data_IF_170444649686
#
_entry.id   IF_170444649686
#
_cell.length_a   1.000
_cell.length_b   1.000
_cell.length_c   1.000
_cell.angle_alpha   90.00
_cell.angle_beta   90.00
_cell.angle_gamma   90.00
#
_symmetry.space_group_name_H-M   'P 1'
#
loop_
_entity.id
_entity.type
_entity.pdbx_description
1 polymer ?
#
# COMPACT_ATOMS: atom_id res chain seq x y z
N UNK A 1 -41.02 -16.95 4.15
CA UNK A 1 -39.94 -15.93 3.74
C UNK A 1 -38.95 -15.60 4.59
N UNK A 2 -39.35 -15.57 6.30
CA UNK A 2 -38.54 -14.69 7.29
C UNK A 2 -38.11 -15.69 7.58
N UNK A 3 -38.92 -17.68 8.22
CA UNK A 3 -37.90 -18.53 8.85
C UNK A 3 -37.17 -18.87 7.94
N UNK A 4 -36.69 -19.02 6.30
CA UNK A 4 -35.78 -19.26 5.84
C UNK A 4 -34.67 -18.32 5.52
N UNK A 5 -34.56 -17.44 5.83
CA UNK A 5 -33.74 -16.06 6.17
C UNK A 5 -32.90 -16.26 7.32
N UNK A 6 -33.72 -16.58 8.44
CA UNK A 6 -33.68 -17.28 9.69
C UNK A 6 -32.63 -18.43 9.59
N UNK A 7 -33.22 -19.13 8.99
CA UNK A 7 -32.34 -21.06 8.54
C UNK A 7 -31.61 -20.73 7.91
N UNK A 8 -30.81 -19.92 6.87
CA UNK A 8 -29.72 -19.65 6.03
C UNK A 8 -28.52 -18.63 6.97
N UNK A 9 -29.16 -17.91 7.63
CA UNK A 9 -28.12 -17.02 8.40
C UNK A 9 -27.99 -18.06 9.99
N UNK A 10 -28.55 -18.62 10.15
CA UNK A 10 -28.25 -20.01 11.46
C UNK A 10 -27.49 -21.12 10.76
N UNK A 11 -27.11 -21.62 9.84
CA UNK A 11 -26.34 -22.31 9.16
C UNK A 11 -25.28 -21.51 8.38
N UNK A 12 -24.90 -20.38 8.19
CA UNK A 12 -23.79 -19.40 8.21
C UNK A 12 -23.23 -19.32 9.21
N UNK A 13 -23.85 -19.10 10.25
CA UNK A 13 -23.48 -18.28 12.06
C UNK A 13 -22.83 -19.88 12.67
N UNK A 14 -23.90 -20.93 12.00
CA UNK A 14 -23.10 -22.36 13.02
C UNK A 14 -22.11 -22.79 12.09
N UNK A 15 -21.89 -22.57 11.10
CA UNK A 15 -20.50 -22.75 10.20
C UNK A 15 -19.39 -22.14 10.70
N UNK A 16 -19.83 -20.69 10.72
CA UNK A 16 -18.71 -20.28 11.45
C UNK A 16 -18.21 -20.54 12.77
N UNK A 17 -19.05 -20.90 13.62
CA UNK A 17 -18.35 -21.15 15.10
C UNK A 17 -18.50 -22.69 14.86
N UNK A 18 -18.97 -23.79 14.48
CA UNK A 18 -18.86 -25.28 14.43
C UNK A 18 -17.84 -25.59 13.65
N UNK A 19 -17.20 -24.66 12.36
CA UNK A 19 -16.33 -24.86 11.60
C UNK A 19 -14.98 -25.49 11.91
N UNK A 20 -14.01 -24.33 13.25
CA UNK A 20 -13.48 -25.26 13.90
C UNK A 20 -13.46 -26.35 14.79
N UNK A 21 -14.71 -26.85 15.52
CA UNK A 21 -15.06 -27.84 15.81
C UNK A 21 -14.92 -29.15 14.81
N UNK A 22 -15.89 -29.27 13.72
CA UNK A 22 -16.03 -29.98 12.89
C UNK A 22 -13.98 -30.32 11.91
N UNK A 23 -13.52 -29.11 12.13
CA UNK A 23 -12.26 -29.80 11.73
C UNK A 23 -11.39 -30.42 12.65
N UNK A 24 -11.76 -30.12 13.66
CA UNK A 24 -11.41 -31.04 14.60
C UNK A 24 -11.39 -32.10 15.34
N UNK A 25 -13.00 -32.67 14.68
CA UNK A 25 -13.72 -34.09 14.68
C UNK A 25 -13.64 -34.82 13.10
N UNK A 26 -13.30 -34.25 11.80
CA UNK A 26 -13.38 -34.78 10.76
C UNK A 26 -11.64 -35.09 10.21
N UNK A 27 -10.48 -33.79 10.75
CA UNK A 27 -9.26 -33.80 10.24
C UNK A 27 -8.66 -34.98 11.54
N UNK A 28 -8.51 -35.96 11.20
CA UNK A 28 -7.82 -37.00 12.59
C UNK A 28 -7.01 -36.06 13.07
N UNK A 29 -6.52 -36.68 14.20
CA UNK A 29 -5.17 -35.54 14.78
C UNK A 29 -3.58 -36.34 13.93
N UNK A 30 -3.51 -36.77 12.71
CA UNK A 30 -2.29 -37.16 11.89
C UNK A 30 -2.02 -36.74 10.75
N UNK A 31 -3.57 -35.94 10.55
CA UNK A 31 -3.15 -34.98 9.58
C UNK A 31 -1.84 -33.93 9.80
N UNK A 32 -1.41 -34.11 8.86
CA UNK A 32 0.03 -32.32 9.05
C UNK A 32 -0.06 -31.50 8.92
N UNK A 33 -0.17 -30.38 9.80
CA UNK A 33 -0.01 -29.06 9.87
C UNK A 33 -0.22 -28.30 8.78
N UNK A 34 -0.13 -28.58 7.66
CA UNK A 34 0.15 -28.34 6.35
C UNK A 34 -2.06 -28.07 5.83
N UNK A 35 -1.88 -29.22 6.03
CA UNK A 35 -3.08 -30.09 5.65
C UNK A 35 -4.44 -29.04 6.58
N UNK A 36 -4.22 -28.55 7.63
CA UNK A 36 -4.94 -27.92 8.83
C UNK A 36 -4.61 -26.56 7.76
N UNK A 37 -3.65 -25.72 7.92
CA UNK A 37 -3.31 -24.43 7.20
C UNK A 37 -3.93 -24.35 5.55
N UNK A 38 -3.88 -25.44 4.71
CA UNK A 38 -4.73 -25.06 3.37
C UNK A 38 -6.28 -25.88 3.47
N UNK A 39 -7.06 -26.16 4.76
CA UNK A 39 -8.28 -26.24 4.72
C UNK A 39 -8.52 -24.83 5.50
N UNK A 40 -7.78 -24.14 6.37
CA UNK A 40 -8.33 -22.85 6.68
C UNK A 40 -8.43 -21.71 5.79
N UNK A 41 -7.67 -21.84 4.71
CA UNK A 41 -7.24 -20.87 3.56
C UNK A 41 -7.86 -21.16 2.87
N UNK A 42 -8.84 -22.68 2.61
CA UNK A 42 -10.03 -22.62 1.58
C UNK A 42 -11.15 -22.18 2.23
N UNK A 43 -11.46 -21.69 3.46
CA UNK A 43 -12.66 -21.29 4.08
C UNK A 43 -12.76 -19.76 3.63
N UNK A 44 -11.89 -19.20 4.03
CA UNK A 44 -11.24 -18.11 4.23
C UNK A 44 -11.48 -17.78 2.89
N UNK A 45 -10.65 -18.23 1.64
CA UNK A 45 -11.31 -17.67 0.67
C UNK A 45 -12.93 -18.19 0.20
N UNK A 46 -13.79 -18.99 0.79
CA UNK A 46 -14.68 -19.37 0.17
C UNK A 46 -15.64 -17.98 0.64
N UNK A 47 -14.98 -17.56 1.88
CA UNK A 47 -16.09 -16.56 2.86
C UNK A 47 -15.62 -15.20 1.65
N UNK A 48 -14.12 -14.78 1.16
CA UNK A 48 -14.15 -13.66 0.62
C UNK A 48 -14.98 -13.64 -0.67
N UNK A 49 -15.36 -14.94 -1.65
CA UNK A 49 -15.65 -14.55 -3.03
C UNK A 49 -17.06 -14.42 -2.68
N UNK A 50 -17.73 -15.40 -1.42
CA UNK A 50 -19.05 -14.55 -1.17
C UNK A 50 -19.63 -13.87 -1.10
N UNK A 51 -18.40 -13.15 -0.06
CA UNK A 51 -18.24 -11.31 0.40
C UNK A 51 -18.26 -10.50 -1.23
N UNK A 52 -17.32 -11.31 -1.66
CA UNK A 52 -17.46 -10.17 -3.32
C UNK A 52 -18.45 -9.98 -4.03
N UNK A 53 -20.01 -11.44 -3.96
CA UNK A 53 -20.88 -11.59 -4.75
C UNK A 53 -21.89 -10.75 -3.72
N UNK A 54 -21.82 -10.54 -2.55
CA UNK A 54 -23.08 -9.86 -1.60
C UNK A 54 -23.56 -8.36 -2.61
N UNK A 55 -24.64 -7.43 -2.54
CA UNK A 55 -24.68 -6.21 -2.95
C UNK A 55 -24.67 -5.27 -2.40
N UNK A 56 -24.09 -5.79 -0.93
CA UNK A 56 -23.48 -4.28 -0.31
C UNK A 56 -22.10 -4.34 -0.88
N UNK A 57 -21.74 -2.62 -0.59
CA UNK A 57 -20.54 -2.31 -0.69
C UNK A 57 -19.61 -2.47 0.95
N UNK A 58 -19.97 -2.06 1.63
CA UNK A 58 -19.45 -2.09 2.92
C UNK A 58 -20.07 -3.00 4.08
N UNK A 59 -19.21 -3.70 4.81
CA UNK A 59 -19.85 -4.99 5.41
C UNK A 59 -19.81 -4.41 7.32
N UNK A 60 -20.76 -5.22 8.16
CA UNK A 60 -20.96 -4.45 9.14
C UNK A 60 -19.39 -3.85 9.82
N UNK A 61 -19.49 -2.95 11.12
CA UNK A 61 -17.96 -2.59 11.27
C UNK A 61 -17.63 -1.89 10.71
N UNK A 62 -18.16 -1.40 9.34
CA UNK A 62 -17.18 -0.65 8.56
C UNK A 62 -17.32 0.94 8.44
N UNK A 63 -16.23 1.38 8.54
CA UNK A 63 -16.55 3.12 8.86
C UNK A 63 -16.90 3.43 7.30
N UNK A 64 -17.84 4.18 7.39
CA UNK A 64 -18.37 5.29 6.08
C UNK A 64 -18.27 6.60 6.23
N UNK A 65 -18.43 7.35 4.87
CA UNK A 65 -18.79 8.62 4.88
C UNK A 65 -20.01 8.65 4.66
N UNK A 66 -20.91 9.44 4.86
CA UNK A 66 -22.30 10.03 4.11
C UNK A 66 -22.31 10.84 3.43
N UNK A 67 -23.44 11.03 2.59
CA UNK A 67 -23.45 12.45 1.49
C UNK A 67 -24.30 13.66 1.91
N UNK A 68 -24.41 13.33 2.89
CA UNK A 68 -24.80 14.35 3.96
C UNK A 68 -24.25 15.05 5.19
N UNK A 69 -22.39 14.56 4.97
CA UNK A 69 -21.65 14.65 5.67
C UNK A 69 -21.67 13.97 7.48
N UNK A 70 -20.15 13.51 7.67
CA UNK A 70 -20.09 13.22 9.02
C UNK A 70 -19.75 11.39 8.41
N UNK A 71 -19.47 10.92 9.35
CA UNK A 71 -18.66 9.54 9.50
C UNK A 71 -19.13 9.05 10.45
N UNK A 72 -19.44 7.41 10.08
CA UNK A 72 -20.44 6.50 10.86
C UNK A 72 -19.86 4.98 10.72
N UNK A 73 -20.36 4.09 11.53
CA UNK A 73 -20.23 2.71 10.91
C UNK A 73 -21.70 1.83 10.28
N UNK A 74 -21.03 1.46 9.84
CA UNK A 74 -22.17 0.17 9.52
C UNK A 74 -22.34 -0.79 10.65
N UNK A 75 -23.93 -1.00 10.85
CA UNK A 75 -24.39 -1.89 11.41
C UNK A 75 -25.06 -3.18 10.80
N UNK A 76 -25.64 -2.96 9.91
CA UNK A 76 -26.75 -3.89 8.84
C UNK A 76 -26.78 -3.63 7.42
N UNK A 77 -26.74 -4.21 6.54
CA UNK A 77 -26.88 -3.92 5.23
C UNK A 77 -28.70 -4.52 4.84
N UNK A 78 -29.41 -3.98 4.31
CA UNK A 78 -31.13 -4.73 4.14
C UNK A 78 -30.68 -4.67 2.49
N UNK A 79 -30.64 -6.17 2.12
CA UNK A 79 -30.78 -5.97 0.58
C UNK A 79 -32.20 -5.49 -0.66
N UNK A 80 -33.09 -5.97 0.51
CA UNK A 80 -34.07 -5.94 -0.18
C UNK A 80 -35.00 -4.05 -0.30
N UNK A 81 -34.42 -3.75 0.57
CA UNK A 81 -34.53 -2.18 0.66
C UNK A 81 -33.44 -1.51 -0.09
N UNK A 82 -32.07 -1.86 -0.54
CA UNK A 82 -31.13 -1.29 -0.36
C UNK A 82 -30.93 -0.03 0.48
N UNK A 83 -30.30 -0.13 1.65
CA UNK A 83 -30.47 0.46 2.59
C UNK A 83 -29.16 -0.16 3.77
N UNK A 84 -28.83 1.06 4.34
CA UNK A 84 -27.62 0.64 5.39
C UNK A 84 -28.32 1.55 7.01
N UNK A 85 -28.00 0.21 7.65
CA UNK A 85 -28.35 0.98 9.27
C UNK A 85 -27.22 1.31 9.62
N UNK A 86 -26.92 2.91 9.98
CA UNK A 86 -25.69 3.60 11.03
C UNK A 86 -26.06 3.48 12.20
N UNK A 87 -24.25 3.34 13.13
CA UNK A 87 -24.26 3.93 14.44
C UNK A 87 -25.12 4.90 15.21
N UNK A 88 -24.81 6.27 13.87
CA UNK A 88 -24.82 7.70 14.64
C UNK A 88 -26.61 7.78 14.52
N UNK A 89 -27.54 6.88 13.77
CA UNK A 89 -29.14 7.36 13.70
C UNK A 89 -29.60 6.09 14.18
N UNK A 90 -29.42 5.02 14.53
CA UNK A 90 -30.42 3.45 14.08
C UNK A 90 -31.45 3.80 13.17
N UNK A 91 -31.57 4.92 12.37
CA UNK A 91 -32.63 5.04 11.40
C UNK A 91 -31.74 4.15 10.14
N UNK A 92 -32.50 3.58 9.36
CA UNK A 92 -32.07 3.07 7.94
C UNK A 92 -32.04 4.41 6.87
N UNK A 93 -30.38 4.39 6.11
CA UNK A 93 -30.36 5.05 5.05
C UNK A 93 -30.02 5.16 3.87
N UNK A 94 -30.54 5.31 2.53
CA UNK A 94 -30.28 4.47 1.33
C UNK A 94 -28.85 4.15 1.28
N UNK A 95 -28.42 2.82 0.46
CA UNK A 95 -26.84 2.86 -0.07
C UNK A 95 -26.43 3.72 -0.68
N UNK A 96 -27.44 5.00 -1.26
CA UNK A 96 -27.06 5.93 -2.14
C UNK A 96 -26.31 7.15 -1.40
N UNK A 97 -27.08 6.95 -0.42
CA UNK A 97 -26.40 8.28 0.94
C UNK A 97 -25.13 7.45 1.12
N UNK A 98 -24.68 6.99 1.31
CA UNK A 98 -23.05 6.27 1.93
C UNK A 98 -22.00 6.51 0.61
N UNK A 99 -21.05 7.12 0.83
CA UNK A 99 -20.59 7.75 -0.33
C UNK A 99 -19.57 6.47 -0.56
N UNK A 100 -19.04 6.05 -1.80
CA UNK A 100 -18.42 5.06 -2.38
C UNK A 100 -17.35 5.58 -2.13
N UNK A 101 -15.84 4.86 -1.68
CA UNK A 101 -14.65 4.64 -1.45
C UNK A 101 -14.20 4.68 -2.84
N UNK A 102 -13.60 5.39 -3.35
CA UNK A 102 -12.78 5.21 -4.97
C UNK A 102 -10.94 5.59 -4.72
N UNK A 103 -10.57 5.19 -5.48
CA UNK A 103 -9.23 5.36 -6.18
C UNK A 103 -9.22 6.69 -6.42
N UNK A 104 -8.45 7.42 -5.52
CA UNK A 104 -8.44 9.18 -5.60
C UNK A 104 -7.25 9.43 -6.53
N UNK A 105 -6.03 8.96 -6.14
CA UNK A 105 -4.73 8.75 -6.70
C UNK A 105 -3.89 7.87 -6.96
N UNK A 106 -3.05 7.55 -7.92
CA UNK A 106 -2.30 6.50 -8.48
C UNK A 106 -0.68 7.00 -8.06
N UNK A 107 0.01 6.45 -7.72
CA UNK A 107 1.53 6.53 -7.81
C UNK A 107 2.19 5.47 -7.59
N UNK A 108 3.75 5.89 -8.26
CA UNK A 108 5.04 5.05 -8.23
C UNK A 108 5.91 5.84 -8.02
N UNK A 109 7.22 5.05 -7.72
CA UNK A 109 8.23 6.00 -7.50
C UNK A 109 9.75 4.88 -8.05
N UNK A 110 9.51 5.24 -8.70
CA UNK A 110 10.60 3.78 -9.97
C UNK A 110 11.77 3.70 -9.14
N UNK A 111 12.77 4.59 -8.45
CA UNK A 111 13.82 4.87 -8.08
C UNK A 111 13.49 4.71 -6.33
N UNK A 112 14.34 3.77 -5.39
CA UNK A 112 13.91 3.87 -4.23
C UNK A 112 14.21 4.97 -3.32
N UNK A 113 13.42 5.93 -2.56
CA UNK A 113 14.02 7.15 -1.99
C UNK A 113 13.98 8.27 -2.94
N UNK A 114 13.51 8.13 -4.40
CA UNK A 114 13.50 9.30 -5.53
C UNK A 114 12.08 9.97 -5.37
N UNK A 115 11.89 11.04 -5.95
CA UNK A 115 10.18 11.43 -6.27
C UNK A 115 9.32 10.44 -6.98
N UNK A 116 8.12 10.54 -6.72
CA UNK A 116 6.94 9.79 -7.21
C UNK A 116 6.46 10.53 -8.48
N UNK A 117 5.89 9.18 -9.65
CA UNK A 117 4.99 9.75 -10.67
C UNK A 117 3.76 9.32 -10.39
N UNK A 118 2.98 10.84 -10.52
CA UNK A 118 1.24 10.53 -10.69
C UNK A 118 0.86 9.33 -12.01
N UNK A 119 -0.08 8.96 -11.60
CA UNK A 119 -0.47 8.07 -12.85
C UNK A 119 -2.20 8.04 -12.75
N UNK A 120 -2.95 8.15 -13.19
CA UNK A 120 -4.27 7.56 -13.85
C UNK A 120 -4.71 5.94 -13.75
N UNK A 121 -3.58 5.50 -14.23
CA UNK A 121 -3.74 3.81 -14.22
C UNK A 121 -2.66 3.05 -14.15
N UNK A 122 -2.71 2.07 -13.31
CA UNK A 122 -1.21 0.96 -13.68
C UNK A 122 -1.91 -0.70 -13.51
N UNK A 123 -0.84 -1.18 -13.82
CA UNK A 123 -0.97 -2.29 -13.88
C UNK A 123 -0.44 -2.95 -12.40
N UNK A 124 -1.32 -3.66 -11.81
CA UNK A 124 -1.19 -4.80 -10.73
C UNK A 124 -0.07 -5.77 -11.05
N UNK A 125 0.88 -5.91 -10.42
CA UNK A 125 1.76 -7.14 -10.62
C UNK A 125 2.05 -7.83 -9.43
N UNK A 126 2.54 -8.94 -9.52
CA UNK A 126 3.35 -9.57 -7.96
C UNK A 126 4.03 -8.67 -7.28
N UNK A 127 4.68 -7.67 -7.87
CA UNK A 127 5.37 -7.27 -6.81
C UNK A 127 4.91 -5.63 -6.48
N UNK A 128 3.87 -5.69 -7.12
CA UNK A 128 3.08 -3.86 -6.70
C UNK A 128 2.79 -3.83 -7.78
N UNK A 129 2.48 -2.15 -8.13
CA UNK A 129 2.08 -1.44 -9.21
C UNK A 129 3.45 -1.31 -10.25
N UNK A 130 3.30 -1.41 -11.48
CA UNK A 130 4.39 -1.54 -12.64
C UNK A 130 5.03 -0.40 -12.44
N UNK A 131 6.68 -0.93 -12.61
CA UNK A 131 8.01 -0.01 -12.57
C UNK A 131 8.10 0.46 -10.97
N UNK A 132 7.09 0.23 -9.79
CA UNK A 132 7.50 1.06 -8.50
C UNK A 132 8.77 0.19 -7.79
N UNK A 133 9.48 1.16 -7.56
CA UNK A 133 10.56 0.71 -6.72
C UNK A 133 11.72 -0.35 -7.50
N UNK A 134 11.55 -1.03 -8.87
CA UNK A 134 12.63 -1.34 -9.58
C UNK A 134 13.95 -0.81 -9.61
N UNK A 135 14.25 0.39 -9.67
CA UNK A 135 15.70 0.84 -9.53
C UNK A 135 15.89 1.14 -8.19
N UNK A 136 17.39 1.02 -7.73
CA UNK A 136 18.36 1.48 -6.73
C UNK A 136 19.53 2.23 -7.17
N UNK A 137 19.41 3.46 -5.59
CA UNK A 137 21.10 3.41 -6.01
C UNK A 137 21.55 2.99 -4.54
N UNK A 138 23.01 2.57 -4.82
CA UNK A 138 23.81 1.88 -3.93
C UNK A 138 25.32 2.42 -4.13
N UNK A 139 26.16 2.41 -2.59
CA UNK A 139 27.05 2.58 -2.63
C UNK A 139 28.11 1.61 -3.30
N UNK A 140 29.43 1.61 -3.32
CA UNK A 140 30.49 0.89 -3.26
C UNK A 140 30.49 -0.57 -2.90
N UNK A 141 29.84 -0.86 -1.73
CA UNK A 141 29.49 -1.97 -0.96
C UNK A 141 28.10 -2.86 -1.54
N UNK A 142 27.24 -1.69 -2.09
CA UNK A 142 26.28 -2.54 -2.05
C UNK A 142 25.04 -2.22 -2.01
N UNK A 143 25.44 -1.27 -0.52
CA UNK A 143 24.24 -0.95 0.64
C UNK A 143 23.32 0.07 0.02
N UNK A 144 22.38 0.05 0.07
CA UNK A 144 21.59 0.68 -0.68
C UNK A 144 21.07 2.36 -0.03
N UNK A 145 21.30 3.20 -0.86
CA UNK A 145 21.30 4.92 -0.61
C UNK A 145 19.82 5.13 -0.29
N UNK A 146 19.74 6.08 1.19
CA UNK A 146 18.46 6.06 0.74
C UNK A 146 18.24 7.69 1.46
N UNK A 147 16.93 8.91 1.03
CA UNK A 147 16.15 9.62 1.19
C UNK A 147 17.08 9.99 3.17
N UNK A 148 17.00 9.02 3.97
CA UNK A 148 17.33 9.32 5.06
C UNK A 148 18.74 9.92 5.81
N UNK A 149 19.38 9.41 4.57
CA UNK A 149 20.97 10.08 4.80
C UNK A 149 21.21 11.29 3.80
N UNK A 150 20.13 10.61 2.48
CA UNK A 150 20.53 11.85 1.49
C UNK A 150 18.92 12.45 0.94
N UNK A 151 18.56 13.41 2.25
CA UNK A 151 17.27 13.97 2.00
C UNK A 151 17.22 14.54 0.38
N UNK A 152 18.55 15.19 -0.41
CA UNK A 152 18.38 15.79 -1.85
C UNK A 152 17.81 14.43 -2.64
N UNK A 153 17.74 13.17 -2.74
CA UNK A 153 17.54 12.05 -3.03
C UNK A 153 15.90 12.54 -3.33
N UNK A 154 14.90 13.38 -3.03
CA UNK A 154 13.80 13.91 -3.34
C UNK A 154 13.65 14.90 -4.13
N UNK A 155 14.95 15.24 -4.45
CA UNK A 155 14.55 15.83 -5.94
C UNK A 155 15.52 15.46 -6.84
N UNK A 156 15.57 13.93 -7.02
CA UNK A 156 15.69 13.12 -8.08
C UNK A 156 14.04 13.21 -8.77
N UNK A 157 13.54 13.84 -9.79
CA UNK A 157 12.64 13.04 -10.71
C UNK A 157 12.79 12.34 -11.71
N UNK A 158 12.39 10.77 -11.52
CA UNK A 158 12.29 10.15 -12.52
C UNK A 158 11.31 10.11 -13.54
N UNK A 159 11.38 10.12 -14.95
CA UNK A 159 10.33 10.21 -15.74
C UNK A 159 10.97 8.89 -16.49
N UNK A 160 9.70 8.09 -16.80
CA UNK A 160 9.56 7.18 -17.55
C UNK A 160 9.60 7.14 -19.28
N UNK A 161 10.42 6.47 -19.83
CA UNK A 161 10.07 6.42 -21.42
C UNK A 161 9.87 5.14 -21.95
N UNK A 162 8.00 4.67 -22.64
CA UNK A 162 7.66 3.82 -23.14
C UNK A 162 7.62 3.95 -24.41
N UNK A 163 8.46 3.34 -25.60
CA UNK A 163 8.22 3.05 -26.56
C UNK A 163 6.60 2.36 -27.55
N UNK A 164 6.29 1.26 -26.49
CA UNK A 164 5.32 1.21 -26.20
C UNK A 164 4.55 1.04 -24.64
N UNK A 165 3.40 1.63 -24.61
CA UNK A 165 2.45 1.89 -23.33
C UNK A 165 1.74 0.91 -22.96
N UNK A 166 1.24 -0.43 -23.68
CA UNK A 166 0.78 -1.17 -23.66
C UNK A 166 1.71 -2.48 -23.49
N UNK A 167 3.14 -2.24 -23.52
CA UNK A 167 3.89 -3.21 -22.83
C UNK A 167 4.10 -3.08 -21.87
N UNK A 168 4.33 -4.57 -21.19
CA UNK A 168 4.13 -4.60 -19.45
C UNK A 168 5.78 -4.83 -19.37
N UNK A 169 6.61 -5.07 -20.35
CA UNK A 169 7.99 -5.82 -19.98
C UNK A 169 9.13 -4.99 -19.22
N UNK A 170 8.84 -3.84 -19.77
CA UNK A 170 9.77 -2.70 -19.16
C UNK A 170 10.43 -1.52 -19.98
N UNK A 171 10.51 -0.30 -19.09
CA UNK A 171 10.85 1.36 -19.65
C UNK A 171 11.79 0.76 -20.73
N UNK A 172 11.97 1.81 -21.62
CA UNK A 172 13.11 2.04 -23.00
C UNK A 172 14.04 2.33 -21.74
N UNK A 173 13.95 3.72 -21.23
CA UNK A 173 14.74 4.58 -20.69
C UNK A 173 14.38 5.18 -19.17
N UNK A 174 15.19 5.99 -18.62
CA UNK A 174 14.67 6.71 -17.49
C UNK A 174 15.70 7.50 -17.22
N UNK A 175 14.81 8.96 -17.49
CA UNK A 175 15.29 10.39 -17.34
C UNK A 175 15.20 10.75 -15.61
N UNK A 176 16.24 11.13 -15.73
CA UNK A 176 17.14 11.69 -14.08
C UNK A 176 17.16 13.40 -14.45
N UNK A 177 16.11 13.63 -13.61
CA UNK A 177 15.91 15.51 -13.41
C UNK A 177 15.96 15.86 -11.76
N UNK A 178 17.36 16.75 -11.73
CA UNK A 178 17.47 17.44 -10.65
C UNK A 178 16.12 18.52 -10.65
N UNK A 179 15.29 18.67 -10.06
CA UNK A 179 14.01 19.72 -9.68
C UNK A 179 14.78 20.60 -9.37
N UNK A 180 15.66 20.66 -8.66
CA UNK A 180 15.80 22.49 -8.46
C UNK A 180 17.10 23.03 -9.35
N UNK A 181 17.09 22.22 -10.70
CA UNK A 181 18.07 23.01 -11.72
C UNK A 181 19.17 22.90 -11.45
N UNK A 182 19.91 21.87 -10.34
CA UNK A 182 21.39 21.95 -10.63
C UNK A 182 22.14 21.18 -11.02
N UNK A 183 21.43 20.05 -11.99
CA UNK A 183 22.24 19.16 -13.40
C UNK A 183 20.98 19.62 -14.17
N UNK A 184 21.49 19.53 -15.50
CA UNK A 184 20.76 18.99 -16.97
C UNK A 184 20.29 17.48 -17.03
N UNK A 185 19.30 17.34 -17.47
CA UNK A 185 18.53 16.07 -17.43
C UNK A 185 19.11 14.89 -18.19
N UNK A 186 19.35 13.74 -17.69
CA UNK A 186 20.41 12.61 -17.88
C UNK A 186 19.13 11.86 -18.62
N UNK A 187 19.06 11.43 -19.68
CA UNK A 187 18.48 10.07 -19.92
C UNK A 187 19.57 8.63 -20.10
N UNK A 188 18.68 7.29 -18.92
CA UNK A 188 19.91 6.51 -19.05
C UNK A 188 18.78 5.73 -19.80
N UNK A 189 18.91 4.59 -20.46
CA UNK A 189 19.05 3.31 -21.33
C UNK A 189 18.56 2.67 -19.96
N UNK A 190 17.21 1.52 -20.17
CA UNK A 190 17.15 1.17 -18.87
C UNK A 190 18.01 -0.42 -19.51
N UNK A 191 18.72 -0.77 -18.65
CA UNK A 191 19.93 -2.22 -18.76
C UNK A 191 19.06 -3.66 -18.37
N UNK A 192 18.61 -4.36 -19.09
CA UNK A 192 18.15 -5.47 -18.36
C UNK A 192 18.97 -7.15 -18.49
N UNK A 193 20.15 -6.81 -18.62
CA UNK A 193 21.05 -7.13 -19.02
C UNK A 193 22.36 -6.53 -18.61
N UNK A 194 23.47 -6.95 -18.16
CA UNK A 194 25.31 -6.26 -18.32
C UNK A 194 25.33 -6.81 -17.16
N UNK A 195 26.33 -6.00 -16.41
CA UNK A 195 27.07 -5.95 -15.01
C UNK A 195 26.61 -6.46 -14.34
N UNK A 196 26.36 -7.71 -13.56
CA UNK A 196 25.44 -7.48 -12.38
C UNK A 196 26.08 -7.29 -10.92
N UNK A 197 25.57 -6.81 -10.15
CA UNK A 197 26.05 -6.73 -8.60
C UNK A 197 25.01 -6.72 -7.50
N UNK A 198 25.58 -7.53 -6.60
CA UNK A 198 24.79 -8.15 -5.79
C UNK A 198 25.09 -6.67 -4.42
N UNK A 199 23.38 -6.38 -4.22
CA UNK A 199 22.89 -5.28 -3.38
C UNK A 199 22.63 -5.97 -2.12
N UNK A 200 22.62 -5.07 -1.10
CA UNK A 200 22.00 -5.41 0.51
C UNK A 200 20.68 -4.24 0.43
N UNK A 201 19.91 -5.08 0.76
CA UNK A 201 18.35 -4.37 1.32
C UNK A 201 17.58 -4.70 2.45
N UNK A 202 18.14 -4.04 3.63
CA UNK A 202 17.87 -4.53 4.96
C UNK A 202 18.55 -5.81 5.37
N UNK A 203 18.12 -7.15 5.44
CA UNK A 203 18.45 -8.31 5.86
C UNK A 203 18.69 -9.13 4.27
N UNK A 204 17.94 -8.91 3.23
CA UNK A 204 18.07 -9.39 2.07
C UNK A 204 19.28 -8.97 1.07
N UNK A 205 19.82 -10.24 0.54
CA UNK A 205 20.83 -9.85 -0.85
C UNK A 205 20.25 -10.22 -2.17
N UNK A 206 20.11 -8.94 -2.68
CA UNK A 206 19.03 -8.88 -4.02
C UNK A 206 20.43 -8.93 -5.53
N UNK A 207 20.65 -9.80 -6.66
CA UNK A 207 20.76 -9.41 -7.97
C UNK A 207 20.11 -8.03 -8.42
N UNK A 208 21.27 -7.34 -8.90
CA UNK A 208 20.88 -5.88 -9.96
C UNK A 208 21.57 -6.18 -11.03
N UNK A 209 21.49 -5.04 -11.79
CA UNK A 209 21.65 -4.69 -12.90
C UNK A 209 22.40 -3.23 -12.87
N UNK A 210 23.70 -3.53 -13.24
CA UNK A 210 24.45 -1.76 -13.16
C UNK A 210 23.51 -0.91 -14.54
N UNK A 211 23.15 0.30 -13.90
CA UNK A 211 22.72 1.22 -14.97
C UNK A 211 23.82 1.80 -15.87
N UNK A 212 24.88 1.72 -15.60
CA UNK A 212 26.07 2.30 -16.58
C UNK A 212 26.82 3.76 -16.25
N UNK A 213 28.10 3.69 -16.55
CA UNK A 213 28.68 4.74 -15.66
C UNK A 213 28.40 6.37 -15.37
N UNK A 214 27.65 6.49 -17.01
CA UNK A 214 26.73 8.05 -17.24
C UNK A 214 25.46 8.27 -16.08
N UNK A 215 25.25 7.52 -15.50
CA UNK A 215 23.84 7.43 -14.21
C UNK A 215 25.02 7.44 -12.95
N UNK A 216 25.91 6.96 -13.01
CA UNK A 216 26.70 6.88 -11.57
C UNK A 216 27.13 8.53 -10.97
N UNK A 217 27.81 8.83 -12.60
CA UNK A 217 29.02 10.21 -12.36
C UNK A 217 27.51 11.41 -12.33
N UNK A 218 26.68 11.04 -13.05
CA UNK A 218 25.43 12.05 -12.70
C UNK A 218 24.92 11.52 -11.23
N UNK A 219 24.51 10.66 -11.08
CA UNK A 219 24.25 10.55 -9.26
C UNK A 219 25.41 11.08 -8.14
N UNK A 220 26.40 10.85 -8.90
CA UNK A 220 27.97 11.11 -8.18
C UNK A 220 27.50 13.19 -7.97
N UNK A 221 27.63 13.29 -8.91
CA UNK A 221 27.50 14.96 -9.11
C UNK A 221 26.15 15.57 -7.79
N UNK A 222 25.40 14.50 -8.26
CA UNK A 222 23.92 15.18 -7.47
C UNK A 222 24.34 15.20 -6.33
N UNK A 223 24.43 14.14 -5.80
CA UNK A 223 24.47 13.65 -4.35
C UNK A 223 25.76 13.93 -3.38
N UNK A 224 26.68 13.88 -4.42
CA UNK A 224 28.27 14.46 -3.73
C UNK A 224 29.03 13.44 -2.71
N UNK A 225 28.61 12.18 -3.95
CA UNK A 225 29.58 10.42 -3.45
C UNK A 225 30.11 9.95 -4.57
N UNK A 226 31.09 9.83 -5.25
CA UNK A 226 31.37 9.21 -6.34
C UNK A 226 31.65 8.15 -6.41
N UNK A 227 30.94 7.15 -5.27
CA UNK A 227 30.95 5.68 -5.36
C UNK A 227 29.63 5.15 -5.90
N UNK A 228 28.54 6.08 -5.69
CA UNK A 228 27.31 5.77 -5.95
C UNK A 228 27.16 5.20 -7.27
N UNK A 229 25.93 4.30 -7.81
CA UNK A 229 25.71 3.65 -8.95
C UNK A 229 24.24 3.31 -8.49
N UNK A 230 23.19 3.57 -10.03
CA UNK A 230 22.07 3.26 -10.41
C UNK A 230 22.13 1.68 -10.66
N UNK A 231 21.42 1.21 -10.05
CA UNK A 231 20.89 -0.09 -10.44
C UNK A 231 19.48 -0.62 -10.32
N UNK A 232 19.17 -2.10 -11.40
CA UNK A 232 18.00 -1.97 -11.51
C UNK A 232 17.97 -3.53 -11.29
N UNK A 233 16.45 -3.87 -10.67
CA UNK A 233 16.39 -5.02 -10.15
C UNK A 233 16.57 -6.27 -11.54
N UNK A 234 17.04 -7.43 -11.19
CA UNK A 234 17.10 -8.22 -12.44
C UNK A 234 15.54 -9.40 -12.56
N UNK A 235 15.09 -9.03 -13.75
CA UNK A 235 13.95 -9.67 -14.55
C UNK A 235 13.63 -11.19 -13.12
N UNK A 236 14.42 -11.87 -13.20
CA UNK A 236 13.75 -12.77 -12.36
C UNK A 236 14.03 -12.93 -11.02
N UNK A 237 14.40 -12.08 -10.54
CA UNK A 237 14.74 -11.63 -8.70
C UNK A 237 13.12 -12.19 -8.21
N UNK A 238 13.00 -12.50 -7.41
CA UNK A 238 11.55 -12.19 -6.46
C UNK A 238 12.27 -12.65 -4.94
N UNK A 239 11.90 -11.17 -4.42
CA UNK A 239 12.22 -10.99 -3.03
C UNK A 239 10.83 -11.54 -2.34
N UNK A 240 10.88 -12.48 -1.28
CA UNK A 240 9.85 -12.33 -0.44
C UNK A 240 9.33 -11.44 0.44
N UNK A 241 7.98 -11.23 0.56
CA UNK A 241 7.62 -10.50 1.96
C UNK A 241 7.79 -11.41 2.83
N UNK A 242 7.45 -10.48 4.36
CA UNK A 242 7.44 -11.10 5.23
C UNK A 242 6.61 -12.60 5.99
N UNK A 243 7.16 -13.70 5.76
CA UNK A 243 6.05 -14.54 5.33
C UNK A 243 4.63 -14.54 6.67
N UNK A 244 4.96 -14.14 8.12
CA UNK A 244 4.46 -13.79 9.09
C UNK A 244 3.01 -12.94 8.62
N UNK A 245 3.32 -12.03 7.87
CA UNK A 245 1.85 -11.30 7.01
C UNK A 245 1.90 -11.40 6.07
N UNK A 246 2.44 -11.87 4.98
CA UNK A 246 2.20 -12.28 3.05
C UNK A 246 3.11 -13.59 2.73
N UNK A 247 2.91 -14.52 3.29
CA UNK A 247 3.86 -15.98 2.65
C UNK A 247 4.25 -15.78 1.35
N UNK A 248 3.07 -15.88 0.57
CA UNK A 248 2.93 -16.17 -0.89
C UNK A 248 2.88 -15.14 -1.89
N UNK A 249 3.38 -13.69 -1.21
CA UNK A 249 3.78 -12.41 -1.89
C UNK A 249 5.03 -12.04 -1.93
N UNK A 250 5.44 -11.34 -3.21
CA UNK A 250 6.60 -10.93 -3.29
C UNK A 250 7.04 -9.44 -3.49
N UNK A 251 8.24 -8.90 -3.54
CA UNK A 251 8.28 -7.21 -3.15
C UNK A 251 9.84 -6.94 -4.47
N UNK A 252 9.69 -5.67 -4.65
CA UNK A 252 11.12 -5.23 -5.12
C UNK A 252 12.22 -4.71 -4.19
N UNK A 253 12.57 -3.67 -4.59
CA UNK A 253 13.73 -2.36 -3.53
C UNK A 253 12.39 -1.80 -2.88
N UNK A 254 11.09 -1.93 -2.41
CA UNK A 254 10.34 -1.07 -1.07
C UNK A 254 11.06 -1.67 -0.07
N UNK A 255 10.41 -1.41 0.95
CA UNK A 255 10.97 -1.94 2.44
C UNK A 255 10.38 -2.83 2.67
N UNK A 256 9.65 -2.95 3.24
CA UNK A 256 9.20 -4.90 2.73
C UNK A 256 7.86 -5.75 1.87
N UNK A 257 6.76 -5.05 1.82
CA UNK A 257 5.72 -4.65 1.22
C UNK A 257 5.98 -3.74 -0.27
N UNK A 258 4.83 -4.45 -1.03
CA UNK A 258 4.69 -4.28 -2.46
C UNK A 258 4.24 -3.37 -2.69
N UNK A 259 2.95 -2.30 -1.65
CA UNK A 259 1.75 -1.43 -2.10
C UNK A 259 1.80 -0.75 -0.75
N UNK A 260 1.62 0.49 -0.63
CA UNK A 260 1.08 0.80 0.25
C UNK A 260 0.07 2.13 -0.20
N UNK A 261 -1.00 1.81 0.43
CA UNK A 261 -2.18 2.37 0.58
C UNK A 261 -2.38 3.73 1.59
N UNK A 262 -3.26 4.85 0.93
CA UNK A 262 -3.54 5.83 2.14
C UNK A 262 -4.77 6.31 2.14
N UNK A 263 -5.17 6.77 3.06
CA UNK A 263 -6.80 7.56 3.06
C UNK A 263 -6.25 9.20 2.99
N UNK A 264 -7.18 9.63 2.08
CA UNK A 264 -6.99 11.36 2.11
C UNK A 264 -7.50 12.01 3.12
N UNK A 265 -8.67 11.29 3.80
CA UNK A 265 -9.44 11.50 5.20
C UNK A 265 -7.78 11.51 5.63
N UNK A 266 -7.47 10.60 6.43
CA UNK A 266 -6.05 10.27 7.49
C UNK A 266 -5.26 11.19 7.01
N UNK A 267 -4.80 12.03 5.65
CA UNK A 267 -3.82 12.74 5.86
C UNK A 267 -4.12 14.24 5.94
N UNK A 268 -5.85 14.82 5.94
CA UNK A 268 -6.24 15.93 6.34
C UNK A 268 -6.53 15.98 7.72
N UNK A 269 -6.85 14.29 8.64
CA UNK A 269 -6.59 14.64 10.18
C UNK A 269 -5.11 14.90 10.55
N UNK A 270 -4.29 14.25 9.88
CA UNK A 270 -2.89 15.04 10.25
C UNK A 270 -2.38 16.23 9.87
N UNK A 271 -2.59 17.10 8.86
CA UNK A 271 -2.60 18.55 8.83
C UNK A 271 -3.62 19.40 9.84
N UNK A 272 -4.37 18.70 10.08
CA UNK A 272 -5.32 19.61 11.39
C UNK A 272 -4.59 19.83 12.28
N UNK A 273 -3.56 18.63 13.20
CA UNK A 273 -2.92 18.67 13.98
C UNK A 273 -1.91 19.13 13.82
N UNK A 274 -0.99 19.02 12.60
CA UNK A 274 0.30 20.22 11.90
C UNK A 274 0.14 21.45 12.07
N UNK A 275 -1.30 22.00 12.18
CA UNK A 275 -1.72 23.49 11.41
C UNK A 275 -0.87 23.97 10.52
N UNK A 276 -0.67 22.85 9.11
CA UNK A 276 -0.22 23.30 8.04
C UNK A 276 -0.66 22.35 7.30
N UNK A 277 -0.50 22.27 5.64
CA UNK A 277 -0.93 21.62 4.85
C UNK A 277 0.43 20.49 4.58
N UNK A 278 0.01 19.26 4.15
CA UNK A 278 0.89 18.44 4.21
C UNK A 278 0.60 17.58 2.66
N UNK A 279 1.96 17.00 1.70
CA UNK A 279 1.46 16.75 0.75
C UNK A 279 1.96 15.30 1.08
N UNK A 280 0.78 14.43 0.29
CA UNK A 280 0.93 13.07 0.48
C UNK A 280 2.00 11.89 0.27
N UNK A 281 2.62 13.07 -0.90
CA UNK A 281 4.11 12.29 -1.37
C UNK A 281 5.14 12.18 -0.20
N UNK A 282 5.37 12.42 0.81
CA UNK A 282 5.79 12.49 2.13
C UNK A 282 5.73 11.16 2.95
N UNK A 283 4.77 10.63 2.36
CA UNK A 283 4.42 9.20 2.70
C UNK A 283 4.30 8.30 2.11
N UNK A 284 4.57 8.67 0.27
CA UNK A 284 4.97 8.14 -0.77
C UNK A 284 4.04 6.57 -0.97
N UNK A 285 2.32 6.96 -0.77
CA UNK A 285 1.52 5.27 -0.74
C UNK A 285 1.59 5.64 -2.34
N UNK A 286 1.89 4.11 -2.99
CA UNK A 286 1.16 4.23 -4.37
C UNK A 286 -0.64 4.38 -4.41
N UNK A 287 -1.42 3.80 -3.59
CA UNK A 287 -2.59 4.08 -4.21
C UNK A 287 -3.30 5.31 -2.64
N UNK A 288 -3.91 6.10 -3.39
CA UNK A 288 -4.39 7.05 -2.40
C UNK A 288 -6.34 6.64 -2.43
N UNK A 289 -7.25 6.34 -1.21
CA UNK A 289 -8.39 6.41 -1.27
C UNK A 289 -8.97 7.97 -0.62
N UNK A 290 -10.27 7.99 -1.24
CA UNK A 290 -11.22 8.76 -1.24
C UNK A 290 -12.66 8.51 -0.72
N UNK A 291 -13.61 9.30 -0.38
CA UNK A 291 -15.29 8.99 -0.17
C UNK A 291 -15.35 7.93 1.52
N UNK A 292 -13.63 8.01 2.05
CA UNK A 292 -13.78 7.02 3.13
C UNK A 292 -13.56 8.12 4.34
N UNK A 293 -13.90 7.67 5.49
CA UNK A 293 -13.41 8.18 7.01
C UNK A 293 -11.77 8.43 7.15
N UNK A 294 -11.26 9.11 8.01
CA UNK A 294 -10.17 9.12 8.67
C UNK A 294 -9.84 7.76 8.85
N UNK A 295 -8.53 7.22 8.93
CA UNK A 295 -8.38 5.69 9.40
C UNK A 295 -8.99 4.67 8.71
N UNK A 296 -9.80 4.73 7.86
CA UNK A 296 -10.21 3.97 7.08
C UNK A 296 -8.88 2.79 6.60
N UNK A 297 -8.60 3.12 5.97
CA UNK A 297 -7.25 2.43 5.60
C UNK A 297 -6.55 2.01 6.88
N UNK A 298 -6.46 1.91 7.81
CA UNK A 298 -6.21 0.62 9.32
C UNK A 298 -7.08 -0.20 9.13
N UNK A 299 -8.54 0.09 9.05
CA UNK A 299 -9.61 -0.79 9.18
C UNK A 299 -10.23 -2.19 7.95
N UNK A 300 -9.64 -1.26 6.33
CA UNK A 300 -10.30 -1.77 5.58
C UNK A 300 -9.11 -3.24 5.47
N UNK A 301 -9.80 -4.58 5.50
CA UNK A 301 -8.35 -5.52 5.74
C UNK A 301 -8.71 -6.39 4.50
N UNK A 302 -9.75 -6.93 3.86
CA UNK A 302 -9.97 -7.36 2.30
C UNK A 302 -10.85 -6.30 1.71
N UNK A 303 -10.30 -5.97 0.47
CA UNK A 303 -11.31 -5.35 -0.52
C UNK A 303 -10.77 -5.67 -1.74
N UNK A 304 -12.00 -5.31 -2.20
CA UNK A 304 -11.84 -5.57 -4.25
C UNK A 304 -11.47 -4.11 -4.61
N UNK A 305 -10.70 -3.67 -5.61
CA UNK A 305 -10.83 -2.49 -6.31
C UNK A 305 -11.52 -3.18 -7.56
N UNK A 306 -12.64 -2.50 -7.89
CA UNK A 306 -13.27 -2.97 -9.42
C UNK A 306 -13.11 -1.93 -10.76
N UNK A 307 -12.02 -2.72 -11.53
CA UNK A 307 -11.49 -2.57 -12.33
C UNK A 307 -12.22 -3.01 -13.41
N UNK A 308 -11.68 -1.75 -14.56
CA UNK A 308 -12.69 -2.19 -16.06
C UNK A 308 -12.51 -4.06 -16.57
N UNK A 309 -11.51 -4.33 -16.46
CA UNK A 309 -10.73 -5.54 -17.06
C UNK A 309 -10.70 -6.71 -15.63
N UNK A 310 -11.57 -6.81 -14.68
CA UNK A 310 -11.71 -6.89 -13.64
C UNK A 310 -11.14 -6.69 -12.02
N UNK A 311 -11.90 -7.54 -11.25
CA UNK A 311 -11.98 -6.95 -9.79
C UNK A 311 -10.24 -7.50 -9.42
N UNK A 312 -9.53 -6.67 -9.01
CA UNK A 312 -8.28 -6.69 -7.82
C UNK A 312 -8.75 -7.12 -6.27
N UNK A 313 -8.49 -7.61 -5.91
CA UNK A 313 -8.05 -8.34 -4.69
C UNK A 313 -7.07 -7.81 -3.69
N UNK A 314 -7.48 -6.76 -2.29
CA UNK A 314 -6.07 -6.58 -1.86
C UNK A 314 -6.43 -6.98 -0.51
N UNK A 315 -5.15 -7.18 0.17
CA UNK A 315 -5.29 -8.07 1.80
C UNK A 315 -4.45 -6.70 2.64
N UNK A 316 -4.59 -6.14 3.34
CA UNK A 316 -4.30 -5.09 4.60
C UNK A 316 -3.15 -6.02 5.16
N UNK A 317 -2.21 -6.21 5.33
CA UNK A 317 -1.43 -6.95 5.92
C UNK A 317 -1.40 -6.38 7.19
N UNK A 318 -0.78 -5.28 7.07
CA UNK A 318 -0.30 -4.22 8.80
C UNK A 318 0.19 -3.07 8.14
N UNK A 319 -0.60 -1.58 9.04
CA UNK A 319 -0.15 -0.22 9.10
C UNK A 319 1.12 -0.21 9.00
N UNK A 320 1.82 0.51 8.30
CA UNK A 320 3.17 0.73 7.84
C UNK A 320 3.60 1.94 9.46
N UNK A 321 5.05 1.00 9.18
CA UNK A 321 5.33 2.00 10.57
C UNK A 321 6.75 2.88 9.82
N UNK A 322 6.21 4.03 10.12
CA UNK A 322 6.89 5.42 9.68
C UNK A 322 8.50 5.43 9.95
N UNK A 323 9.98 5.42 9.12
CA UNK A 323 10.82 5.77 9.86
C UNK A 323 10.88 7.53 9.51
N UNK A 324 11.76 8.58 9.00
CA UNK A 324 11.93 9.59 9.13
C UNK A 324 12.17 10.39 8.04
N UNK A 325 11.62 9.22 7.09
CA UNK A 325 11.36 9.80 5.18
C UNK A 325 10.76 10.79 5.30
N UNK A 326 9.07 10.72 5.57
CA UNK A 326 8.33 11.70 5.68
C UNK A 326 8.17 13.11 6.39
N UNK A 327 9.48 13.60 7.24
CA UNK A 327 9.57 14.63 7.63
C UNK A 327 10.45 15.33 6.31
N UNK A 328 11.24 14.75 5.50
CA UNK A 328 12.02 15.44 4.22
C UNK A 328 10.16 15.65 3.00
N UNK A 329 10.34 17.35 3.09
CA UNK A 329 10.01 18.18 1.67
C UNK A 329 10.25 17.90 0.38
N UNK A 330 8.80 17.05 -0.02
CA UNK A 330 9.79 16.68 -1.53
C UNK A 330 10.18 17.29 -2.89
N UNK A 331 9.67 18.84 -2.38
CA UNK A 331 9.67 20.06 -2.96
C UNK A 331 11.10 20.77 -3.49
N UNK A 332 11.17 20.29 -1.90
CA UNK A 332 12.50 21.10 -1.74
C UNK A 332 13.90 20.12 -1.03
N UNK A 333 13.70 18.97 -0.07
CA UNK A 333 14.43 18.19 -0.16
C UNK A 333 14.59 18.45 1.09
N UNK A 334 14.02 19.64 1.85
CA UNK A 334 14.58 20.16 3.46
C UNK A 334 13.20 19.40 4.35
N UNK A 335 14.48 18.93 5.44
CA UNK A 335 13.94 17.70 6.35
C UNK A 335 12.81 19.39 7.55
N UNK A 336 11.73 18.92 8.24
CA UNK A 336 10.96 19.42 9.27
C UNK A 336 12.10 20.45 10.38
N UNK A 337 12.62 19.44 10.98
CA UNK A 337 13.58 19.70 11.70
C UNK A 337 14.53 21.11 11.59
N UNK A 338 15.08 21.34 10.39
CA UNK A 338 15.91 22.42 9.49
C UNK A 338 15.21 23.64 9.14
N UNK A 339 13.68 23.40 9.18
CA UNK A 339 12.75 24.98 9.50
C UNK A 339 12.90 25.22 10.97
N UNK A 340 13.05 26.59 10.79
CA UNK A 340 12.77 26.81 12.19
C UNK A 340 11.57 27.21 12.41
N UNK A 341 10.59 26.74 13.90
CA UNK A 341 9.28 27.37 13.92
C UNK A 341 8.16 26.06 13.36
N UNK A 342 8.78 25.47 12.95
CA UNK A 342 8.10 23.90 12.12
C UNK A 342 7.70 22.77 13.01
N UNK A 343 6.67 22.61 13.39
CA UNK A 343 6.18 21.35 14.19
C UNK A 343 6.42 20.39 13.24
N UNK A 344 7.47 19.50 13.86
CA UNK A 344 7.64 18.00 13.56
C UNK A 344 6.60 17.05 13.40
N UNK A 345 6.32 16.24 11.98
CA UNK A 345 5.74 15.83 11.62
C UNK A 345 5.83 14.64 12.19
N UNK A 346 7.57 14.22 12.70
CA UNK A 346 7.76 12.91 13.69
C UNK A 346 7.02 13.18 14.90
N UNK A 347 7.19 14.27 15.47
CA UNK A 347 6.57 14.14 17.12
C UNK A 347 4.71 14.49 16.58
N UNK A 348 4.48 14.48 16.14
CA UNK A 348 2.51 14.67 16.22
C UNK A 348 2.24 13.53 15.86
N UNK A 349 2.99 12.62 14.95
CA UNK A 349 2.79 10.95 15.03
C UNK A 349 2.90 10.75 15.83
N UNK A 350 4.31 10.51 16.84
CA UNK A 350 4.23 10.09 18.14
C UNK A 350 3.35 10.15 18.86
N UNK A 351 2.49 11.25 19.20
CA UNK A 351 1.90 12.20 20.24
C UNK A 351 0.14 11.45 19.87
N UNK A 352 0.00 11.02 18.44
CA UNK A 352 -1.07 10.30 18.02
C UNK A 352 -1.50 9.61 17.13
N UNK A 353 -0.22 8.81 16.79
CA UNK A 353 -0.43 7.45 15.93
C UNK A 353 0.39 6.85 15.89
N UNK A 354 0.90 6.65 17.53
CA UNK A 354 2.26 5.21 17.97
C UNK A 354 1.46 3.83 18.48
N UNK A 355 2.34 3.19 18.19
CA UNK A 355 1.68 1.64 18.41
C UNK A 355 1.01 1.43 19.77
N UNK A 356 1.23 2.44 21.14
CA UNK A 356 0.40 2.26 22.02
C UNK A 356 -1.10 2.43 21.47
N UNK A 357 -1.19 3.39 20.76
CA UNK A 357 -2.57 3.42 20.13
C UNK A 357 -2.98 3.07 19.52
N UNK A 358 -2.58 1.98 18.74
CA UNK A 358 -2.53 0.99 17.17
C UNK A 358 -2.73 -0.16 17.77
N UNK A 359 -2.45 -0.66 19.27
CA UNK A 359 -2.54 -2.08 20.15
C UNK A 359 -1.34 -2.99 19.89
N UNK A 360 -0.21 -2.03 19.08
CA UNK A 360 0.91 -2.92 18.69
C UNK A 360 1.96 -2.62 19.92
N UNK A 361 1.77 -3.53 21.36
CA UNK A 361 2.15 -3.25 22.57
C UNK A 361 3.85 -4.22 22.59
N UNK A 362 3.70 -4.94 21.74
CA UNK A 362 5.41 -6.09 21.48
C UNK A 362 6.03 -5.49 20.69
N UNK A 363 6.95 -4.64 21.64
CA UNK A 363 8.86 -3.74 20.63
C UNK A 363 8.24 -2.57 19.97
N UNK A 364 6.54 -2.69 19.53
CA UNK A 364 6.71 -1.23 18.55
C UNK A 364 5.61 -0.06 19.44
N UNK A 365 5.62 -0.21 20.70
CA UNK A 365 4.95 0.59 20.96
C UNK A 365 4.63 1.76 20.77
N UNK A 366 6.57 2.10 20.58
CA UNK A 366 6.76 3.64 20.07
C UNK A 366 7.19 4.02 18.67
N UNK A 367 7.06 2.84 17.50
CA UNK A 367 6.94 3.03 16.37
C UNK A 367 5.29 4.02 15.94
N UNK A 368 5.87 4.36 15.20
CA UNK A 368 4.75 5.55 14.30
C UNK A 368 3.94 5.19 12.95
N UNK A 369 2.86 5.41 13.05
CA UNK A 369 2.32 4.83 11.96
C UNK A 369 1.25 5.79 10.92
N UNK A 370 1.65 5.59 9.49
CA UNK A 370 0.61 6.54 8.33
C UNK A 370 0.34 5.16 7.70
N UNK A 371 -1.04 4.80 6.76
CA UNK A 371 -1.02 4.45 5.69
C UNK A 371 -0.78 2.73 5.95
N UNK A 372 -1.32 1.66 5.13
CA UNK A 372 -0.95 0.33 5.16
C UNK A 372 -0.83 0.15 4.42
N UNK A 373 0.48 -1.11 4.44
CA UNK A 373 1.05 -2.27 3.68
C UNK A 373 -0.19 -2.97 3.24
N UNK A 374 -0.23 -3.23 2.05
CA UNK A 374 -1.19 -3.83 1.02
C UNK A 374 -0.80 -5.20 0.10
N UNK A 375 -1.07 -6.04 0.05
CA UNK A 375 -0.55 -7.05 -0.98
C UNK A 375 -2.26 -7.41 -2.04
N UNK A 376 -1.42 -7.52 -3.24
CA UNK A 376 -2.73 -8.14 -3.70
C UNK A 376 -2.45 -9.51 -4.58
N UNK A 377 -3.88 -10.67 -4.55
CA UNK A 377 -3.98 -11.39 -5.00
C UNK A 377 -3.75 -12.13 -6.47
N UNK A 378 -4.10 -11.31 -7.12
CA UNK A 378 -4.70 -11.26 -8.60
C UNK A 378 -3.52 -10.25 -9.52
N UNK A 379 -3.51 -9.66 -10.50
CA UNK A 379 -3.09 -8.98 -11.67
C UNK A 379 -4.02 -8.96 -12.40
N UNK A 380 -4.00 -7.48 -12.57
CA UNK A 380 -4.88 -6.40 -13.15
C UNK A 380 -4.26 -5.35 -13.66
N UNK A 381 -5.67 -4.61 -13.90
CA UNK A 381 -5.34 -2.98 -14.14
C UNK A 381 -6.49 -2.33 -13.09
N UNK A 382 -5.83 -1.29 -12.41
CA UNK A 382 -6.45 -0.13 -11.29
C UNK A 382 -6.41 1.02 -12.28
N UNK A 383 -7.65 1.80 -12.11
CA UNK A 383 -7.62 3.59 -12.54
C UNK A 383 -7.65 3.76 -11.09
N UNK A 384 -7.74 5.42 -11.58
CA UNK A 384 -8.35 6.87 -11.12
C UNK A 384 -10.03 6.54 -10.66
N UNK A 385 -10.48 6.46 -9.63
CA UNK A 385 -12.01 6.62 -9.89
C UNK A 385 -12.69 5.19 -9.65
N UNK A 386 -11.14 3.91 -10.07
CA UNK A 386 -12.85 2.93 -9.55
C UNK A 386 -12.79 2.70 -8.09
N UNK A 387 -13.88 1.94 -7.86
CA UNK A 387 -14.41 1.88 -6.42
C UNK A 387 -13.85 0.85 -6.08
N UNK A 388 -13.71 0.66 -4.38
CA UNK A 388 -13.45 -0.03 -3.63
C UNK A 388 -14.57 -0.06 -2.75
N UNK A 389 -14.80 -1.85 -2.65
CA UNK A 389 -15.61 -2.55 -2.39
C UNK A 389 -14.71 -3.89 -0.91
N UNK A 390 -15.52 -3.12 0.08
CA UNK A 390 -14.73 -3.92 1.27
C UNK A 390 -15.63 -4.94 1.44
N UNK A 391 -14.73 -6.19 1.78
CA UNK A 391 -14.93 -7.71 1.54
C UNK A 391 -14.95 -7.94 3.41
N UNK A 392 -14.16 -7.32 4.19
CA UNK A 392 -13.75 -7.48 5.83
C UNK A 392 -13.14 -6.54 6.19
N UNK A 393 -13.14 -6.12 7.57
CA UNK A 393 -12.74 -5.31 8.28
C UNK A 393 -11.90 -5.75 9.30
N UNK A 394 -10.40 -5.38 9.63
CA UNK A 394 -9.66 -5.45 11.35
C UNK A 394 -11.17 -5.93 12.18
N UNK A 395 -11.19 -6.90 12.87
CA UNK A 395 -11.51 -6.98 14.46
C UNK A 395 -10.68 -6.33 15.02
N UNK A 396 -11.22 -5.72 16.31
CA UNK A 396 -10.62 -4.83 17.44
C UNK A 396 -10.06 -5.91 17.94
#
# INVERSE_FOLDING_TARGET
>A
MEYALIGLAFVTMTASLLMPYLINLFVPPSSSADARAEIERAIVTARLDAASKRPNAYPPHCPVRTSKGGDAVVQRYNASLDTYTLTSSGVDVPASDVVATTVADLFIYPIKSCGGIRLTRSHVLGQGLQYDRQWLVVDDKGDFVTQRKYPSMALIQPHLTLFDPSSIRSANAITLTATNGALDPLVVPVLTRGVQRSVRVWKDRLDAIDQGDAAAAWLAKFLGNPTFRLVRLKDAFKRPCDPEFAPDHITGFADGFPILVAAAASLTALEQKLDRPLDILRFRPNIVLAGCPAWADDVYHVFDILGQDGNLRFCNVKPCSRCSVPSVNPATGAKDDEVAGTISLQDVLKAHRNGKQLGFLKGAAHEVFFGSNVVCDNTGVIAVGDVVKVLAVKTA
#
